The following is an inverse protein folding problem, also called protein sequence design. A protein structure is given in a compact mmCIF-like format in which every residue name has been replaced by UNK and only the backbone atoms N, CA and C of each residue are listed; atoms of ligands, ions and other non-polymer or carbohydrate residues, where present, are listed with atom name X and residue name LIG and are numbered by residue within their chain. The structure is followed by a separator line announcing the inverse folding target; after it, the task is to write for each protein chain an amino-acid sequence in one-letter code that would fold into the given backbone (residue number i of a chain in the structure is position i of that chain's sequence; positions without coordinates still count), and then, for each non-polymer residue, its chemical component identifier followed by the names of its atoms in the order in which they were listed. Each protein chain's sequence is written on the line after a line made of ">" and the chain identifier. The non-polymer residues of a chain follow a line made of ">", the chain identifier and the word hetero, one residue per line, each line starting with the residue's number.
data_IF_215479699205
#
_entry.id   IF_215479699205
#
_cell.length_a   1.000
_cell.length_b   1.000
_cell.length_c   1.000
_cell.angle_alpha   90.00
_cell.angle_beta   90.00
_cell.angle_gamma   90.00
#
_symmetry.space_group_name_H-M   'P 1'
#
loop_
_entity.id
_entity.type
_entity.pdbx_description
1 polymer ?
#
# COMPACT_ATOMS: atom_id res chain seq x y z
N UNK A 1 -18.20 -51.51 48.55
CA UNK A 1 -17.49 -50.69 47.56
C UNK A 1 -17.90 -49.34 47.00
N UNK A 2 -17.15 -48.24 47.18
CA UNK A 2 -17.81 -47.24 46.13
C UNK A 2 -16.41 -47.29 44.89
N UNK A 3 -17.26 -47.29 43.61
CA UNK A 3 -16.24 -46.58 42.50
C UNK A 3 -16.45 -45.22 42.86
N UNK A 4 -15.13 -44.82 42.40
CA UNK A 4 -14.66 -43.61 42.37
C UNK A 4 -14.65 -43.30 41.05
N UNK A 5 -15.85 -41.94 40.68
CA UNK A 5 -16.35 -41.45 39.34
C UNK A 5 -15.31 -40.85 39.26
N UNK A 6 -15.09 -41.37 37.91
CA UNK A 6 -13.70 -40.58 37.20
C UNK A 6 -14.79 -39.81 36.44
N UNK A 7 -14.35 -38.43 36.48
CA UNK A 7 -15.22 -37.20 35.78
C UNK A 7 -14.14 -37.32 34.28
N UNK A 8 -14.14 -37.28 33.49
CA UNK A 8 -13.56 -36.60 32.44
C UNK A 8 -13.66 -35.33 31.86
N UNK A 9 -12.40 -35.09 32.17
CA UNK A 9 -11.49 -33.51 32.00
C UNK A 9 -11.36 -33.07 30.81
N UNK A 10 -12.67 -32.51 30.10
CA UNK A 10 -12.65 -32.16 28.83
C UNK A 10 -11.74 -31.19 28.45
N UNK A 11 -10.74 -31.42 27.71
CA UNK A 11 -9.32 -30.17 27.43
C UNK A 11 -10.30 -28.77 26.67
N UNK A 12 -10.35 -27.58 27.35
CA UNK A 12 -10.82 -26.35 26.80
C UNK A 12 -9.96 -26.42 25.51
N UNK A 13 -10.22 -26.59 24.38
CA UNK A 13 -9.54 -26.38 23.22
C UNK A 13 -9.43 -25.07 23.32
N UNK A 14 -8.82 -23.87 23.76
CA UNK A 14 -8.73 -22.16 23.23
C UNK A 14 -8.07 -22.29 21.69
N UNK A 15 -9.17 -21.94 20.69
CA UNK A 15 -8.85 -21.38 19.33
C UNK A 15 -8.27 -20.14 19.92
N UNK A 16 -6.64 -20.43 19.67
CA UNK A 16 -6.26 -18.51 19.70
C UNK A 16 -6.74 -18.30 17.94
N UNK A 17 -7.74 -17.18 18.17
CA UNK A 17 -7.45 -16.11 17.24
C UNK A 17 -6.03 -15.44 16.56
N UNK A 18 -5.09 -15.74 15.83
CA UNK A 18 -4.38 -15.24 15.14
C UNK A 18 -4.92 -13.89 14.39
N UNK A 19 -4.94 -12.83 15.23
CA UNK A 19 -4.84 -11.86 14.22
C UNK A 19 -4.11 -11.37 13.64
N UNK A 20 -3.53 -11.68 12.41
CA UNK A 20 -1.91 -11.48 12.05
C UNK A 20 -2.59 -9.86 11.28
N UNK A 21 -1.81 -9.01 11.78
CA UNK A 21 -2.09 -7.26 10.47
C UNK A 21 -2.03 -7.78 9.11
N UNK A 22 -2.89 -7.94 8.16
CA UNK A 22 -2.69 -8.05 6.35
C UNK A 22 -1.78 -6.79 6.10
N UNK A 23 -0.61 -7.67 5.89
CA UNK A 23 0.16 -6.29 4.67
C UNK A 23 -1.04 -6.43 3.52
N UNK A 24 -0.87 -5.32 2.84
CA UNK A 24 -1.99 -5.13 1.68
C UNK A 24 -1.47 -6.10 0.79
N UNK A 25 -1.88 -6.78 -0.51
CA UNK A 25 -1.47 -7.40 -1.20
C UNK A 25 -0.64 -6.08 -2.16
N UNK A 26 0.28 -6.04 -2.96
CA UNK A 26 0.58 -5.07 -3.56
C UNK A 26 1.26 -5.65 -5.14
N UNK A 27 0.45 -4.89 -6.09
CA UNK A 27 0.21 -5.18 -7.63
C UNK A 27 1.31 -4.65 -8.01
N UNK A 28 2.19 -5.56 -8.90
CA UNK A 28 3.24 -4.85 -9.95
C UNK A 28 2.91 -3.78 -10.85
N UNK A 29 3.62 -2.34 -10.85
CA UNK A 29 3.12 -1.58 -11.93
C UNK A 29 4.48 -0.85 -12.08
N UNK A 30 4.63 -0.24 -13.89
CA UNK A 30 5.42 0.37 -14.10
C UNK A 30 5.37 1.45 -14.04
N UNK A 31 4.59 2.20 -13.33
CA UNK A 31 4.03 3.48 -13.21
C UNK A 31 2.78 3.61 -12.16
N UNK A 32 2.52 4.67 -11.92
CA UNK A 32 1.24 4.90 -10.45
C UNK A 32 -0.24 5.02 -11.58
N UNK A 33 -0.06 5.38 -12.52
CA UNK A 33 -1.34 5.61 -13.56
C UNK A 33 -2.13 4.47 -12.71
N UNK A 34 -1.62 3.30 -13.17
CA UNK A 34 -2.83 1.90 -13.13
C UNK A 34 -3.45 2.03 -11.68
N UNK A 35 -2.48 2.49 -10.32
CA UNK A 35 -2.90 2.45 -9.19
C UNK A 35 -3.93 3.72 -9.09
N UNK A 36 -3.86 4.54 -9.68
CA UNK A 36 -4.90 5.66 -9.23
C UNK A 36 -5.82 5.52 -10.33
N UNK A 37 -6.08 4.50 -11.11
CA UNK A 37 -6.63 4.29 -11.78
C UNK A 37 -8.06 3.31 -10.62
N UNK A 38 -7.28 2.67 -10.16
CA UNK A 38 -7.64 1.34 -9.32
C UNK A 38 -8.22 2.17 -8.26
N UNK A 39 -7.52 3.00 -7.45
CA UNK A 39 -7.93 3.66 -5.69
C UNK A 39 -8.94 4.72 -6.61
N UNK A 40 -9.53 4.99 -7.48
CA UNK A 40 -10.86 5.66 -7.81
C UNK A 40 -11.88 4.53 -8.29
N UNK A 41 -11.57 3.41 -8.57
CA UNK A 41 -12.66 2.56 -8.54
C UNK A 41 -12.91 1.81 -7.31
N UNK A 42 -11.80 1.66 -6.21
CA UNK A 42 -11.84 0.86 -5.26
C UNK A 42 -12.90 1.37 -4.11
N UNK A 43 -13.79 0.33 -2.96
CA UNK A 43 -14.60 1.08 -2.47
C UNK A 43 -14.18 1.87 -1.74
N UNK A 44 -12.63 1.77 -1.23
CA UNK A 44 -11.75 2.12 -0.11
C UNK A 44 -11.51 3.73 -0.66
N UNK A 45 -11.17 3.49 -1.41
CA UNK A 45 -10.38 4.51 -2.40
C UNK A 45 -9.21 4.67 -2.36
N UNK A 46 -8.81 3.09 -2.24
CA UNK A 46 -6.71 2.80 -2.11
C UNK A 46 -6.26 2.21 -3.27
N UNK A 47 -5.30 2.17 -3.34
CA UNK A 47 -4.36 0.93 -3.96
C UNK A 47 -2.97 0.87 -3.99
N UNK A 48 -2.24 0.08 -3.91
CA UNK A 48 -1.28 -0.27 -3.47
C UNK A 48 -0.66 -1.10 -4.54
N UNK A 49 0.59 -0.76 -4.93
CA UNK A 49 1.54 -1.59 -5.85
C UNK A 49 3.34 -1.74 -5.21
N UNK A 50 3.72 -2.36 -6.27
CA UNK A 50 5.08 -2.34 -6.15
C UNK A 50 5.92 -1.88 -7.72
N UNK A 51 6.49 -0.79 -7.60
CA UNK A 51 7.20 -0.27 -8.92
C UNK A 51 8.22 -1.37 -9.11
N UNK A 52 7.75 -1.93 -10.72
CA UNK A 52 9.07 -2.60 -11.48
C UNK A 52 9.89 -2.49 -12.61
N UNK A 53 10.27 -3.14 -13.10
CA UNK A 53 10.80 -2.52 -14.40
C UNK A 53 12.62 -1.24 -14.64
N UNK A 54 12.30 -0.93 -15.63
CA UNK A 54 13.64 -0.35 -15.65
C UNK A 54 13.74 1.24 -14.68
N UNK A 55 12.57 1.93 -14.81
CA UNK A 55 12.17 2.70 -13.75
C UNK A 55 12.84 2.47 -12.39
N UNK A 56 12.44 1.42 -11.64
CA UNK A 56 12.31 1.14 -10.37
C UNK A 56 14.36 0.12 -10.18
N UNK A 57 14.76 -0.28 -11.13
CA UNK A 57 16.20 -1.00 -11.38
C UNK A 57 17.31 0.86 -11.03
N UNK A 58 16.41 1.62 -12.24
CA UNK A 58 17.46 2.64 -12.44
C UNK A 58 17.72 3.70 -10.94
N UNK A 59 16.52 3.71 -10.06
CA UNK A 59 16.09 4.65 -8.75
C UNK A 59 17.00 3.47 -7.83
N UNK A 60 16.84 2.61 -8.27
CA UNK A 60 17.60 1.07 -6.81
C UNK A 60 19.27 1.23 -6.94
N UNK A 61 19.97 1.56 -8.34
CA UNK A 61 20.80 1.78 -8.57
C UNK A 61 21.36 2.92 -8.62
N UNK A 62 20.56 4.09 -8.68
CA UNK A 62 20.91 5.47 -7.79
C UNK A 62 21.13 5.99 -6.45
N UNK A 63 20.69 5.12 -5.87
CA UNK A 63 20.61 5.18 -4.28
C UNK A 63 20.92 3.90 -3.47
N UNK A 64 21.29 3.00 -4.46
CA UNK A 64 22.28 1.76 -3.65
C UNK A 64 21.21 1.35 -2.66
N UNK A 65 19.82 1.29 -3.02
CA UNK A 65 18.96 0.14 -2.66
C UNK A 65 18.78 -1.29 -3.30
N UNK A 66 18.42 -2.13 -2.48
CA UNK A 66 17.95 -3.46 -2.69
C UNK A 66 16.58 -4.02 -2.62
N UNK A 67 15.70 -2.74 -2.09
CA UNK A 67 14.67 -3.60 -1.59
C UNK A 67 13.28 -2.38 -2.60
N UNK A 68 12.12 -3.07 -2.38
CA UNK A 68 11.51 -2.81 -3.43
C UNK A 68 11.20 -1.17 -3.17
N UNK A 69 10.29 -1.14 -4.03
CA UNK A 69 9.57 0.56 -4.37
C UNK A 69 8.45 0.49 -3.89
N UNK A 70 7.68 0.75 -3.07
CA UNK A 70 6.44 0.72 -2.71
C UNK A 70 5.45 2.05 -3.66
N UNK A 71 4.38 1.86 -3.81
CA UNK A 71 3.63 2.99 -3.95
C UNK A 71 2.51 2.69 -3.35
N UNK A 72 2.02 3.48 -2.77
CA UNK A 72 0.45 3.51 -2.28
C UNK A 72 -0.31 4.93 -2.48
N UNK A 73 -1.23 4.97 -2.94
CA UNK A 73 -2.60 5.79 -3.60
C UNK A 73 -3.68 5.73 -2.68
N UNK A 74 -3.96 6.82 -2.15
CA UNK A 74 -5.23 7.19 -1.19
C UNK A 74 -5.87 7.76 -1.72
N UNK A 75 -7.06 8.05 -1.40
CA UNK A 75 -8.25 9.41 -1.54
C UNK A 75 -8.41 10.32 -0.63
N UNK A 76 -7.95 11.56 -0.69
CA UNK A 76 -8.34 12.55 0.06
C UNK A 76 -9.61 13.32 0.12
N UNK A 77 -9.84 13.34 -1.38
CA UNK A 77 -10.95 14.13 -1.20
C UNK A 77 -11.65 13.15 -2.76
N UNK A 78 -13.44 13.12 -2.88
CA UNK A 78 -14.27 13.31 -3.95
C UNK A 78 -14.62 14.26 -4.79
N UNK A 79 -14.39 14.67 -6.10
CA UNK A 79 -14.86 15.61 -6.62
C UNK A 79 -16.68 15.59 -7.06
N UNK A 80 -17.76 16.37 -6.85
CA UNK A 80 -18.77 16.30 -7.58
C UNK A 80 -18.92 15.14 -9.08
N UNK A 81 -17.80 15.72 -9.52
CA UNK A 81 -17.70 15.51 -11.10
C UNK A 81 -17.67 13.96 -10.92
N UNK A 82 -18.42 12.98 -11.58
CA UNK A 82 -18.39 11.29 -11.20
C UNK A 82 -16.68 11.26 -11.89
N UNK A 83 -16.34 10.61 -11.41
CA UNK A 83 -15.08 9.49 -11.40
C UNK A 83 -13.99 10.63 -11.52
N UNK A 84 -13.79 11.27 -10.80
CA UNK A 84 -13.23 12.25 -10.25
C UNK A 84 -12.63 12.43 -8.72
N UNK A 85 -11.35 12.59 -8.40
CA UNK A 85 -11.15 12.89 -7.04
C UNK A 85 -9.75 13.28 -7.10
N UNK A 86 -9.57 13.93 -5.80
CA UNK A 86 -7.76 14.49 -5.15
C UNK A 86 -7.45 13.10 -4.16
N UNK A 87 -6.19 12.64 -5.25
CA UNK A 87 -5.40 11.27 -4.51
C UNK A 87 -4.28 12.06 -4.24
N UNK A 88 -3.76 11.47 -2.75
CA UNK A 88 -2.67 11.68 -2.36
C UNK A 88 -1.63 10.12 -3.09
N UNK A 89 -0.51 10.23 -3.33
CA UNK A 89 0.36 9.13 -4.12
C UNK A 89 1.71 9.31 -3.62
N UNK A 90 2.20 7.93 -2.31
CA UNK A 90 3.05 8.12 -2.09
C UNK A 90 4.21 6.60 -2.42
N UNK A 91 5.68 7.24 -3.07
CA UNK A 91 6.36 6.23 -2.86
C UNK A 91 7.10 6.16 -2.07
N UNK A 92 7.69 5.17 -1.88
CA UNK A 92 8.88 4.88 -0.54
C UNK A 92 9.30 3.49 -0.81
N UNK A 93 10.72 3.93 -0.50
CA UNK A 93 11.65 2.49 -0.39
C UNK A 93 12.88 2.69 1.21
N UNK A 94 13.11 1.60 1.28
CA UNK A 94 13.72 1.03 3.10
C UNK A 94 14.97 1.25 1.78
N UNK A 95 15.98 1.33 3.07
CA UNK A 95 17.76 1.13 2.44
C UNK A 95 18.03 2.26 1.77
N UNK A 96 17.77 3.38 1.52
CA UNK A 96 17.91 4.49 0.56
C UNK A 96 19.30 4.96 1.12
N UNK A 97 20.15 4.99 0.14
CA UNK A 97 21.76 6.11 0.80
C UNK A 97 21.60 7.23 0.05
N UNK A 98 21.29 8.57 0.22
CA UNK A 98 21.03 9.54 -0.23
C UNK A 98 22.85 10.18 -0.91
N UNK A 99 23.21 10.76 -1.68
CA UNK A 99 24.34 11.05 -2.36
C UNK A 99 24.66 12.06 -1.00
N UNK A 100 26.40 11.93 -0.09
CA UNK A 100 26.92 12.35 1.04
C UNK A 100 26.33 11.72 2.29
N UNK A 101 25.76 10.94 2.61
CA UNK A 101 25.35 10.38 3.70
C UNK A 101 25.88 9.20 3.86
N UNK A 102 25.86 8.35 4.53
CA UNK A 102 26.53 6.76 5.09
C UNK A 102 25.44 6.29 5.88
N UNK A 103 23.97 6.30 6.27
CA UNK A 103 23.74 5.31 6.93
C UNK A 103 22.14 5.60 5.93
N UNK A 104 22.03 4.48 5.48
CA UNK A 104 20.54 4.02 4.97
C UNK A 104 19.33 4.24 5.84
N UNK A 105 18.66 4.72 5.28
CA UNK A 105 16.99 5.10 5.58
C UNK A 105 15.99 4.62 4.77
N UNK A 106 15.06 4.66 5.54
CA UNK A 106 13.25 5.33 4.35
C UNK A 106 12.95 6.19 3.55
N UNK A 107 12.89 6.29 2.52
CA UNK A 107 12.55 7.82 1.84
C UNK A 107 11.29 7.46 1.70
N UNK A 108 10.96 8.42 1.61
CA UNK A 108 8.88 8.66 1.16
C UNK A 108 9.04 10.01 0.57
N UNK A 109 8.49 9.72 -0.94
CA UNK A 109 7.96 10.97 -1.57
C UNK A 109 6.33 11.07 -2.08
N UNK A 110 5.49 12.13 -1.18
CA UNK A 110 4.47 12.00 -1.12
C UNK A 110 4.14 13.09 -2.27
N UNK A 111 2.94 12.88 -3.08
CA UNK A 111 2.51 14.21 -3.72
C UNK A 111 0.76 13.90 -3.91
N UNK A 112 0.30 14.89 -4.17
CA UNK A 112 -1.37 15.22 -4.43
C UNK A 112 -1.86 15.63 -5.60
N UNK A 113 -2.87 14.91 -6.45
CA UNK A 113 -2.73 14.78 -7.70
C UNK A 113 -4.55 15.07 -7.70
N UNK A 114 -5.45 16.10 -8.71
CA UNK A 114 -6.23 15.90 -9.11
C UNK A 114 -6.79 15.04 -10.50
N UNK A 115 -7.23 13.81 -10.56
CA UNK A 115 -7.66 12.95 -11.47
C UNK A 115 -9.12 12.28 -11.25
N UNK A 116 -9.11 11.92 -12.66
CA UNK A 116 -10.37 11.34 -13.59
C UNK A 116 -9.85 9.76 -14.05
N UNK A 117 -11.04 9.39 -14.32
CA UNK A 117 -11.24 8.11 -15.03
C UNK A 117 -10.55 7.73 -16.38
N UNK A 118 -10.68 8.89 -17.12
CA UNK A 118 -10.37 9.29 -18.59
C UNK A 118 -8.98 9.69 -18.60
N UNK A 119 -8.09 9.93 -17.61
CA UNK A 119 -6.79 10.53 -17.37
C UNK A 119 -6.37 12.13 -17.27
N UNK A 120 -7.25 12.56 -17.50
CA UNK A 120 -7.47 13.77 -17.52
C UNK A 120 -7.82 14.81 -15.95
N UNK A 121 -7.52 16.07 -15.70
CA UNK A 121 -8.46 16.97 -14.78
C UNK A 121 -9.15 16.96 -14.63
N UNK A 122 -10.24 17.06 -13.57
CA UNK A 122 -11.20 17.58 -12.93
C UNK A 122 -11.65 19.19 -13.94
N UNK A 123 -12.62 19.07 -14.21
CA UNK A 123 -13.35 20.22 -14.77
C UNK A 123 -13.61 21.44 -13.42
N UNK A 124 -14.07 20.85 -12.79
CA UNK A 124 -14.43 21.81 -11.43
C UNK A 124 -13.83 21.12 -9.85
N UNK A 125 -13.37 21.71 -9.27
CA UNK A 125 -12.85 21.14 -7.84
C UNK A 125 -13.82 20.93 -6.47
N UNK A 126 -14.79 21.58 -7.30
CA UNK A 126 -16.13 21.01 -6.61
C UNK A 126 -16.40 19.86 -6.07
#
# INVERSE_FOLDING_TARGET
>A
MKLPYLMPVLPLLTLVLNCAAQVPERTPVKDARALMVTALLAPDGQAHGVLTGELADAISQRFSATTPIYIDVTTDKHYRQVGCSRLKVSFWQEGVLLPGTHSPRKQTIDFGINYCLDGLPPKSLQ
#
